data_IF_269393615638
#
_entry.id   IF_269393615638
#
_cell.length_a   1.000
_cell.length_b   1.000
_cell.length_c   1.000
_cell.angle_alpha   90.00
_cell.angle_beta   90.00
_cell.angle_gamma   90.00
#
_symmetry.space_group_name_H-M   'P 1'
#
loop_
_entity.id
_entity.type
_entity.pdbx_description
1 polymer ?
#
# COMPACT_ATOMS: atom_id res chain seq x y z
N UNK A 1 6.11 -3.47 -14.12
CA UNK A 1 4.58 -2.77 -13.68
C UNK A 1 3.58 -2.63 -14.30
N UNK A 2 2.64 -3.43 -14.54
CA UNK A 2 1.14 -3.24 -15.24
C UNK A 2 0.62 -2.09 -15.83
N UNK A 3 0.95 -1.26 -15.34
CA UNK A 3 0.15 0.45 -15.60
C UNK A 3 1.26 0.80 -16.50
N UNK A 4 2.27 0.52 -16.53
CA UNK A 4 3.60 1.06 -17.57
C UNK A 4 3.28 0.17 -19.02
N UNK A 5 2.87 -0.94 -18.94
CA UNK A 5 2.48 -1.54 -20.33
C UNK A 5 1.37 -0.88 -20.71
N UNK A 6 0.18 0.07 -20.35
CA UNK A 6 -0.65 0.52 -21.27
C UNK A 6 0.01 2.60 -21.41
N UNK A 7 0.62 2.88 -20.65
CA UNK A 7 0.90 4.37 -20.29
C UNK A 7 1.94 4.95 -20.80
N UNK A 8 3.11 4.19 -21.29
CA UNK A 8 4.48 3.84 -21.10
C UNK A 8 5.34 4.28 -19.96
N UNK A 9 6.33 3.45 -19.89
CA UNK A 9 7.08 3.57 -18.53
C UNK A 9 7.74 5.34 -18.30
N UNK A 10 7.79 6.32 -19.36
CA UNK A 10 8.59 7.46 -19.52
C UNK A 10 7.08 8.65 -19.35
N UNK A 11 5.88 7.95 -19.01
CA UNK A 11 4.72 8.73 -18.67
C UNK A 11 4.63 8.57 -17.15
N UNK A 12 5.11 7.62 -16.50
CA UNK A 12 4.57 6.99 -14.73
C UNK A 12 5.89 7.52 -14.27
N UNK A 13 5.39 8.01 -12.68
CA UNK A 13 6.17 8.29 -11.57
C UNK A 13 5.28 7.38 -10.61
N UNK A 14 6.05 6.55 -10.27
CA UNK A 14 5.52 5.89 -9.12
C UNK A 14 6.31 6.22 -7.82
N UNK A 15 5.66 6.73 -6.72
CA UNK A 15 6.61 6.47 -5.59
C UNK A 15 5.10 6.15 -4.33
N UNK A 16 6.31 5.55 -3.26
CA UNK A 16 5.79 4.31 -1.75
C UNK A 16 5.36 5.45 -0.75
N UNK A 17 4.61 5.18 -0.09
CA UNK A 17 4.03 6.12 1.38
C UNK A 17 5.07 5.12 1.96
N UNK A 18 6.10 4.10 1.70
CA UNK A 18 6.60 3.41 2.84
C UNK A 18 7.93 3.94 2.86
N UNK A 19 8.28 4.69 2.12
CA UNK A 19 9.20 5.96 2.50
C UNK A 19 9.40 7.00 2.80
N UNK A 20 8.09 6.93 3.52
CA UNK A 20 7.77 8.31 4.36
C UNK A 20 7.85 8.12 6.20
N UNK A 21 8.02 6.32 6.63
CA UNK A 21 9.04 6.35 7.53
C UNK A 21 9.30 7.36 8.55
N UNK A 22 9.30 7.73 9.60
CA UNK A 22 9.99 8.66 10.21
C UNK A 22 11.56 8.43 10.86
N UNK A 23 11.53 6.84 11.17
CA UNK A 23 13.01 6.45 11.65
C UNK A 23 12.95 4.71 11.21
N UNK A 24 14.39 4.31 10.87
CA UNK A 24 15.23 3.24 10.51
C UNK A 24 14.62 2.23 11.29
N UNK A 25 14.85 0.84 10.95
CA UNK A 25 14.67 0.25 11.86
C UNK A 25 15.35 -0.28 12.93
N UNK A 26 16.59 0.37 12.79
CA UNK A 26 17.76 0.40 13.96
C UNK A 26 17.17 1.46 15.08
N UNK A 27 16.22 2.20 15.36
CA UNK A 27 15.98 2.93 15.91
C UNK A 27 15.09 2.51 16.49
N UNK A 28 15.34 2.85 17.99
CA UNK A 28 14.16 2.38 19.46
C UNK A 28 12.33 2.68 18.90
N UNK A 29 12.46 3.81 17.96
CA UNK A 29 11.35 4.45 18.32
C UNK A 29 10.65 3.00 17.18
N UNK A 30 11.24 2.78 16.32
CA UNK A 30 10.66 1.36 15.33
C UNK A 30 9.82 0.20 16.03
N UNK A 31 10.32 -0.10 17.21
CA UNK A 31 9.91 -1.15 17.60
C UNK A 31 8.23 -0.82 18.66
N UNK A 32 8.41 0.61 19.11
CA UNK A 32 7.14 1.57 20.34
C UNK A 32 6.47 1.84 19.52
N UNK A 33 6.48 2.36 18.17
CA UNK A 33 5.25 2.90 17.01
C UNK A 33 5.47 1.79 15.80
N UNK A 34 3.90 1.52 15.97
CA UNK A 34 3.74 0.58 14.43
C UNK A 34 3.79 1.58 13.13
N UNK A 35 4.30 1.34 12.03
CA UNK A 35 4.51 2.09 10.88
C UNK A 35 3.06 2.13 10.15
N UNK A 36 1.96 1.67 11.12
CA UNK A 36 0.93 1.40 10.47
C UNK A 36 0.18 3.00 11.15
N UNK A 37 0.66 3.42 12.03
CA UNK A 37 0.22 4.75 13.20
C UNK A 37 0.85 5.53 11.88
N UNK A 38 0.01 6.52 11.84
CA UNK A 38 0.49 7.74 11.26
C UNK A 38 1.20 8.18 11.87
N UNK A 39 1.56 8.54 13.15
CA UNK A 39 2.41 9.57 13.78
C UNK A 39 4.22 8.59 13.45
N UNK A 40 4.08 7.66 13.30
CA UNK A 40 5.24 6.79 12.26
C UNK A 40 6.08 7.31 11.23
N UNK A 41 5.06 7.95 10.52
CA UNK A 41 5.49 8.51 9.57
C UNK A 41 5.40 9.59 9.24
N UNK A 42 6.35 10.81 8.09
CA UNK A 42 6.26 12.09 7.75
C UNK A 42 5.26 11.78 6.36
N UNK A 43 4.09 12.24 7.03
CA UNK A 43 2.75 12.41 6.36
C UNK A 43 2.91 13.90 5.32
N UNK A 44 2.75 15.01 6.20
CA UNK A 44 3.34 16.34 5.61
C UNK A 44 4.65 16.48 4.92
N UNK A 45 5.55 15.81 4.76
CA UNK A 45 6.33 15.49 3.76
C UNK A 45 5.84 14.93 2.28
N UNK A 46 4.95 14.01 2.48
CA UNK A 46 4.21 13.09 1.47
C UNK A 46 3.40 14.20 1.11
N UNK A 47 2.52 14.80 1.60
CA UNK A 47 2.00 15.96 0.91
C UNK A 47 2.47 17.17 0.54
N UNK A 48 3.88 17.38 0.45
CA UNK A 48 4.67 18.59 0.29
C UNK A 48 5.20 17.70 -1.08
N UNK A 49 4.94 16.48 -1.06
CA UNK A 49 5.62 15.68 -2.45
C UNK A 49 4.75 16.01 -3.28
N UNK A 50 3.69 15.45 -3.50
CA UNK A 50 2.10 15.46 -4.03
C UNK A 50 2.11 16.73 -4.63
N UNK A 51 1.92 17.80 -3.28
CA UNK A 51 2.06 19.05 -4.09
C UNK A 51 2.95 19.66 -5.34
N UNK A 52 4.12 19.33 -5.23
CA UNK A 52 5.14 19.47 -6.21
C UNK A 52 5.08 19.06 -7.60
N UNK A 53 4.47 17.57 -7.32
CA UNK A 53 4.68 16.64 -8.39
C UNK A 53 3.30 17.26 -9.38
N UNK A 54 2.22 17.69 -8.43
CA UNK A 54 0.44 17.94 -9.10
C UNK A 54 1.15 19.13 -10.17
N UNK A 55 2.05 20.40 -9.95
CA UNK A 55 2.46 21.21 -10.03
C UNK A 55 3.16 21.08 -11.29
N UNK A 56 3.83 19.89 -11.25
CA UNK A 56 4.95 19.86 -12.94
C UNK A 56 6.55 19.90 -11.90
N UNK A 57 6.66 20.63 -10.26
CA UNK A 57 7.90 20.33 -9.63
C UNK A 57 8.62 19.26 -9.88
N UNK A 58 10.03 18.82 -9.94
CA UNK A 58 10.31 17.63 -9.40
C UNK A 58 10.80 17.43 -8.15
N UNK A 59 10.97 16.94 -7.33
CA UNK A 59 10.97 16.53 -5.70
C UNK A 59 12.46 15.80 -5.66
N UNK A 60 12.85 16.09 -4.59
CA UNK A 60 13.94 14.88 -3.58
C UNK A 60 13.50 14.46 -2.96
N UNK A 61 13.86 12.54 -3.08
CA UNK A 61 13.08 11.58 -2.46
C UNK A 61 14.01 10.65 -1.92
N UNK A 62 14.41 10.06 -0.81
CA UNK A 62 14.77 8.75 -0.05
C UNK A 62 13.65 7.62 0.13
N UNK A 63 14.55 6.45 -0.62
CA UNK A 63 13.54 5.31 -0.63
C UNK A 63 13.82 4.67 0.71
N UNK A 64 13.24 3.44 1.15
CA UNK A 64 13.17 3.08 2.45
C UNK A 64 13.68 1.31 1.85
N UNK A 65 14.84 1.22 2.13
CA UNK A 65 15.83 -0.56 2.13
C UNK A 65 14.99 -1.29 2.54
N UNK A 66 13.81 -2.21 2.76
CA UNK A 66 13.52 -3.05 3.14
C UNK A 66 14.49 -4.08 3.73
N UNK A 67 15.72 -4.30 2.92
CA UNK A 67 16.62 -5.00 3.60
C UNK A 67 17.25 -5.02 4.92
N UNK A 68 18.02 -3.56 4.48
CA UNK A 68 18.84 -3.59 5.20
C UNK A 68 18.15 -2.39 6.44
N UNK A 69 17.17 -1.83 6.38
CA UNK A 69 16.27 -1.41 7.25
C UNK A 69 16.78 0.21 7.47
N UNK A 70 17.50 1.02 5.93
CA UNK A 70 17.73 2.27 5.91
C UNK A 70 17.20 2.66 5.17
N UNK A 71 17.81 4.07 5.40
CA UNK A 71 17.22 4.94 3.86
C UNK A 71 18.78 4.69 2.58
N UNK A 72 17.75 5.27 1.51
CA UNK A 72 18.66 5.30 0.33
C UNK A 72 19.24 6.76 0.45
N UNK A 73 20.23 7.29 0.09
CA UNK A 73 20.99 8.95 -0.15
C UNK A 73 19.43 8.92 -0.80
N UNK A 74 18.70 10.55 -1.10
CA UNK A 74 17.97 11.00 -1.95
C UNK A 74 17.92 11.18 -3.01
N UNK A 75 16.99 11.07 -4.47
CA UNK A 75 17.27 11.38 -5.50
C UNK A 75 16.56 11.82 -5.91
N UNK A 76 16.45 12.57 -7.32
CA UNK A 76 15.53 14.17 -7.95
C UNK A 76 14.92 12.85 -8.88
N UNK A 77 13.56 12.87 -8.46
CA UNK A 77 12.08 12.38 -9.06
C UNK A 77 11.82 13.70 -10.13
N UNK A 78 11.65 13.73 -11.48
CA UNK A 78 10.75 14.36 -12.05
C UNK A 78 9.31 14.19 -12.02
N UNK A 79 7.98 15.31 -12.14
CA UNK A 79 7.15 14.87 -12.65
C UNK A 79 6.61 14.25 -13.53
N UNK A 80 6.02 13.23 -13.80
CA UNK A 80 5.39 12.71 -14.66
C UNK A 80 3.88 12.91 -15.00
N UNK A 81 3.08 13.05 -16.31
CA UNK A 81 1.82 12.77 -16.77
C UNK A 81 0.85 12.25 -15.66
N UNK A 82 1.23 11.06 -15.34
CA UNK A 82 0.55 10.18 -14.47
C UNK A 82 1.27 9.66 -13.20
N UNK A 83 1.00 10.07 -11.78
CA UNK A 83 2.04 9.62 -10.79
C UNK A 83 0.77 8.86 -9.83
N UNK A 84 1.45 7.45 -9.64
CA UNK A 84 0.65 6.37 -8.91
C UNK A 84 1.51 6.44 -7.45
N UNK A 85 0.80 6.71 -6.66
CA UNK A 85 1.27 6.53 -5.04
C UNK A 85 0.14 5.64 -4.23
N UNK A 86 1.51 4.45 -4.18
CA UNK A 86 1.01 3.13 -3.11
C UNK A 86 1.52 3.15 -1.78
N UNK A 87 0.85 2.22 -1.11
CA UNK A 87 1.09 2.14 0.16
C UNK A 87 0.04 2.29 1.44
N UNK A 88 0.78 2.55 2.82
CA UNK A 88 -0.66 2.66 3.54
C UNK A 88 -1.24 3.89 3.37
N UNK A 89 -1.05 4.49 3.52
CA UNK A 89 -1.18 6.42 3.94
C UNK A 89 -1.51 7.46 2.75
N UNK A 90 -1.92 5.96 1.14
CA UNK A 90 -1.85 7.11 -0.26
C UNK A 90 -2.65 8.46 -0.36
N UNK A 91 -3.59 8.28 0.83
CA UNK A 91 -4.60 9.38 0.72
C UNK A 91 -5.54 9.44 2.03
N UNK A 92 -4.77 9.58 2.99
CA UNK A 92 -4.96 9.60 4.74
C UNK A 92 -5.20 10.86 4.98
N UNK A 93 -4.28 11.22 4.48
CA UNK A 93 -3.79 13.30 5.04
C UNK A 93 -5.42 14.11 4.12
N UNK A 94 -6.23 15.39 4.51
CA UNK A 94 -6.77 15.96 3.56
C UNK A 94 -6.49 16.46 2.57
N UNK A 95 -4.80 16.73 2.54
CA UNK A 95 -4.17 17.26 1.66
C UNK A 95 -4.20 15.94 0.13
N UNK A 96 -3.22 15.42 0.69
CA UNK A 96 -3.29 14.02 -0.18
C UNK A 96 -4.83 13.43 -0.93
N UNK A 97 -6.05 13.58 0.03
CA UNK A 97 -6.79 12.82 -0.12
C UNK A 97 -7.83 14.01 -1.30
N UNK A 98 -7.50 15.37 -1.20
CA UNK A 98 -7.66 16.16 -2.43
C UNK A 98 -7.07 16.03 -4.07
N UNK A 99 -5.48 15.93 -3.51
CA UNK A 99 -5.08 16.06 -4.53
C UNK A 99 -5.02 14.45 -5.50
N UNK A 100 -5.47 13.51 -4.82
CA UNK A 100 -5.38 12.55 -5.98
C UNK A 100 -6.64 12.43 -6.53
N UNK A 101 -6.66 12.36 -7.82
CA UNK A 101 -7.78 12.03 -8.77
C UNK A 101 -8.34 10.85 -8.55
N UNK A 102 -7.70 9.57 -8.01
CA UNK A 102 -8.23 7.99 -8.47
C UNK A 102 -7.84 7.60 -6.91
N UNK A 103 -8.42 7.37 -6.16
CA UNK A 103 -8.22 6.42 -4.55
C UNK A 103 -9.04 5.00 -4.86
N UNK A 104 -8.09 4.19 -5.27
CA UNK A 104 -8.12 2.68 -4.77
C UNK A 104 -8.12 2.08 -4.07
N UNK A 105 -8.85 1.36 -3.02
CA UNK A 105 -8.31 0.71 -2.01
C UNK A 105 -8.67 -1.11 -2.02
N UNK A 106 -7.67 -1.85 -1.67
CA UNK A 106 -7.54 -2.63 -1.45
C UNK A 106 -7.87 -3.49 -0.32
N UNK A 107 -9.08 -4.23 -0.14
CA UNK A 107 -9.55 -4.81 1.17
C UNK A 107 -9.59 -6.57 1.03
N UNK A 108 -8.04 -6.68 1.60
CA UNK A 108 -7.90 -8.50 1.44
C UNK A 108 -8.35 -8.30 2.79
N UNK A 109 -9.47 -10.18 2.80
CA UNK A 109 -9.80 -11.05 4.32
C UNK A 109 -8.71 -11.28 4.97
N UNK A 110 -8.66 -11.16 6.53
CA UNK A 110 -7.72 -11.26 7.17
C UNK A 110 -6.90 -12.43 7.22
N UNK A 111 -7.53 -13.50 6.84
CA UNK A 111 -7.06 -14.94 6.92
C UNK A 111 -5.86 -15.02 5.73
N UNK A 112 -6.30 -14.09 4.30
CA UNK A 112 -5.73 -14.34 2.88
C UNK A 112 -4.51 -13.17 3.65
N UNK A 113 -4.38 -12.31 4.25
CA UNK A 113 -3.56 -11.55 4.95
C UNK A 113 -2.67 -11.82 5.85
N UNK A 114 -2.96 -12.69 6.97
CA UNK A 114 -2.08 -13.40 7.92
C UNK A 114 -1.20 -14.92 7.17
N UNK A 115 -2.08 -15.07 6.05
CA UNK A 115 -1.38 -16.51 5.24
C UNK A 115 -0.12 -16.24 5.01
N UNK A 116 -0.67 -14.99 4.01
CA UNK A 116 0.81 -14.51 2.86
C UNK A 116 1.69 -13.79 3.35
N UNK A 117 1.46 -12.72 5.06
CA UNK A 117 2.44 -12.66 5.88
C UNK A 117 2.91 -13.44 6.30
N UNK A 118 2.02 -14.62 6.60
CA UNK A 118 3.23 -15.42 7.84
C UNK A 118 4.20 -16.39 6.35
N UNK A 119 4.59 -16.77 5.40
CA UNK A 119 5.10 -17.21 4.50
C UNK A 119 5.73 -16.10 3.92
N UNK A 120 5.55 -15.06 3.70
CA UNK A 120 6.46 -13.97 3.43
C UNK A 120 7.94 -13.86 4.51
N UNK A 121 7.12 -13.45 5.83
CA UNK A 121 7.87 -12.72 6.77
C UNK A 121 9.13 -14.21 7.49
N UNK A 122 8.16 -15.26 7.43
CA UNK A 122 9.36 -16.72 7.49
C UNK A 122 10.36 -17.31 6.86
N UNK A 123 9.85 -17.25 5.55
CA UNK A 123 10.76 -17.40 3.90
C UNK A 123 11.60 -16.31 3.44
N UNK A 124 11.46 -15.12 3.51
CA UNK A 124 12.11 -14.58 2.75
C UNK A 124 12.78 -13.32 3.80
N UNK A 125 12.39 -13.16 5.35
CA UNK A 125 12.87 -12.59 6.08
C UNK A 125 13.16 -13.37 7.01
N UNK A 126 13.57 -14.66 7.31
CA UNK A 126 13.94 -15.18 8.44
C UNK A 126 12.99 -15.02 9.97
N UNK A 127 11.89 -14.54 10.14
CA UNK A 127 10.80 -14.83 11.31
C UNK A 127 10.85 -15.74 11.74
N UNK A 128 10.71 -16.07 13.10
CA UNK A 128 9.85 -17.38 13.65
C UNK A 128 8.19 -16.97 12.95
N UNK A 129 7.51 -18.31 13.24
CA UNK A 129 6.13 -18.07 13.02
C UNK A 129 5.51 -17.20 14.04
N UNK A 130 5.47 -18.08 15.39
CA UNK A 130 4.76 -17.02 16.61
C UNK A 130 4.95 -15.37 16.40
N UNK A 131 6.28 -15.18 15.95
CA UNK A 131 6.60 -13.73 16.78
C UNK A 131 6.05 -12.39 15.52
N UNK A 132 5.65 -13.75 14.10
CA UNK A 132 4.84 -13.19 13.20
C UNK A 132 3.51 -12.89 13.73
N UNK A 133 2.93 -13.76 14.29
CA UNK A 133 1.14 -13.82 14.61
C UNK A 133 1.60 -12.86 15.54
N UNK A 134 2.25 -12.93 16.71
CA UNK A 134 2.35 -11.84 17.22
C UNK A 134 2.57 -10.50 17.28
N UNK A 135 2.86 -9.92 15.91
CA UNK A 135 3.32 -9.01 15.20
C UNK A 135 1.80 -8.33 14.23
N UNK A 136 1.29 -9.21 13.74
CA UNK A 136 0.12 -8.98 13.63
C UNK A 136 -0.99 -8.73 14.60
N UNK A 137 -1.17 -9.54 15.64
CA UNK A 137 -1.88 -9.18 16.68
C UNK A 137 -1.81 -7.88 17.74
N UNK A 138 0.04 -7.80 17.76
CA UNK A 138 -0.20 -6.16 17.96
C UNK A 138 -0.17 -5.35 16.92
N UNK A 139 -0.63 -5.27 15.75
CA UNK A 139 -0.72 -4.34 14.91
C UNK A 139 -2.62 -4.33 14.59
N UNK A 140 -3.57 -5.28 14.63
CA UNK A 140 -4.54 -5.84 14.53
C UNK A 140 -5.65 -4.51 14.70
N UNK A 141 -5.30 -3.59 15.95
CA UNK A 141 -5.89 -2.22 16.22
C UNK A 141 -5.88 -1.51 15.34
N UNK A 142 -4.44 -0.82 14.77
CA UNK A 142 -3.72 -0.01 13.84
C UNK A 142 -4.44 -0.20 12.56
N UNK A 143 -4.28 -1.07 12.18
CA UNK A 143 -5.06 -1.82 10.70
C UNK A 143 -6.27 -1.44 10.69
N UNK A 144 -7.10 -1.57 11.69
CA UNK A 144 -8.61 -1.56 11.52
C UNK A 144 -8.87 -0.08 11.47
N UNK A 145 -8.64 0.77 12.64
CA UNK A 145 -8.24 2.09 11.88
C UNK A 145 -8.07 2.90 11.00
N UNK A 146 -6.91 2.40 10.53
CA UNK A 146 -6.31 2.86 9.35
C UNK A 146 -6.99 2.19 7.97
N UNK A 147 -7.53 1.48 7.79
CA UNK A 147 -8.81 0.93 7.10
C UNK A 147 -10.13 1.32 6.97
N UNK A 148 -10.68 1.46 7.97
CA UNK A 148 -11.54 2.40 8.13
C UNK A 148 -11.80 3.09 7.54
N UNK A 149 -10.86 4.55 7.70
CA UNK A 149 -10.47 5.72 7.18
C UNK A 149 -10.64 6.00 5.65
N UNK A 150 -9.53 5.09 5.33
CA UNK A 150 -9.13 5.22 3.97
C UNK A 150 -10.38 4.31 2.94
N UNK A 151 -11.09 3.38 3.21
CA UNK A 151 -12.62 2.85 2.75
C UNK A 151 -13.36 3.83 2.72
N UNK A 152 -13.79 4.14 3.55
CA UNK A 152 -15.03 5.75 3.38
C UNK A 152 -14.16 6.84 2.28
N UNK A 153 -13.14 6.96 2.12
CA UNK A 153 -11.95 8.18 1.04
C UNK A 153 -12.21 7.76 -0.22
N UNK A 154 -12.10 6.11 -0.33
CA UNK A 154 -11.73 5.72 -1.81
C UNK A 154 -13.10 5.64 -2.62
N UNK A 155 -12.65 5.95 -3.70
CA UNK A 155 -13.71 5.82 -4.87
C UNK A 155 -14.14 4.41 -5.25
N UNK A 156 -12.72 3.38 -5.55
CA UNK A 156 -13.08 1.88 -5.77
C UNK A 156 -12.61 1.26 -4.40
N UNK A 157 -13.22 0.21 -4.01
CA UNK A 157 -13.02 -0.79 -3.28
C UNK A 157 -12.67 -2.11 -3.85
N UNK A 158 -11.61 -2.35 -3.98
CA UNK A 158 -11.81 -3.73 -4.36
C UNK A 158 -10.60 -5.24 -3.37
N UNK A 159 -12.30 -6.19 -3.08
CA UNK A 159 -12.47 -6.67 -2.14
C UNK A 159 -12.03 -7.96 -2.63
N UNK A 160 -11.28 -8.11 -1.80
CA UNK A 160 -10.44 -9.91 -2.11
C UNK A 160 -10.80 -10.87 -0.53
N UNK A 161 -11.56 -11.85 -0.79
CA UNK A 161 -12.47 -12.74 0.22
C UNK A 161 -11.72 -14.26 -0.07
N UNK A 162 -11.65 -14.77 0.42
CA UNK A 162 -11.61 -16.34 1.02
C UNK A 162 -12.85 -17.37 0.27
N UNK A 163 -12.61 -17.81 -1.06
CA UNK A 163 -13.78 -18.66 -0.98
C UNK A 163 -14.05 -19.91 0.03
N UNK A 164 -12.89 -19.71 0.51
CA UNK A 164 -12.99 -21.34 1.65
C UNK A 164 -12.13 -20.79 2.67
N UNK A 165 -12.26 -22.14 3.81
CA UNK A 165 -11.52 -21.54 4.93
C UNK A 165 -9.96 -21.81 4.84
N UNK A 166 -8.66 -21.48 5.10
CA UNK A 166 -7.15 -21.75 4.81
C UNK A 166 -7.39 -22.43 6.20
N UNK A 167 -6.71 -23.56 6.07
CA UNK A 167 -6.92 -25.04 6.75
C UNK A 167 -5.30 -24.85 7.65
N UNK A 168 -4.26 -24.48 6.91
CA UNK A 168 -2.93 -24.47 7.36
C UNK A 168 -2.06 -22.77 6.89
N UNK A 169 -2.19 -22.14 8.02
CA UNK A 169 -2.36 -20.91 7.70
C UNK A 169 -0.47 -20.45 7.89
N UNK A 170 -0.29 -20.08 6.89
CA UNK A 170 1.44 -20.28 6.20
C UNK A 170 1.90 -20.93 5.96
N UNK A 171 1.47 -22.14 5.86
CA UNK A 171 1.90 -23.37 4.74
C UNK A 171 1.99 -22.50 2.97
N UNK A 172 3.14 -22.74 2.61
CA UNK A 172 3.35 -22.28 1.25
C UNK A 172 2.84 -23.35 0.14
N UNK A 173 2.32 -24.65 0.62
CA UNK A 173 2.10 -25.43 -0.41
C UNK A 173 0.33 -25.03 -0.26
N UNK A 174 -0.88 -24.73 0.92
CA UNK A 174 -1.48 -24.27 0.79
C UNK A 174 -2.37 -23.68 -0.42
N UNK A 175 -2.82 -23.96 -0.92
CA UNK A 175 -3.83 -22.93 -2.02
C UNK A 175 -5.06 -22.54 -1.64
N UNK A 176 -5.12 -21.18 -1.61
CA UNK A 176 -6.05 -20.09 -1.24
C UNK A 176 -6.97 -19.79 -2.49
N UNK A 177 -8.06 -20.26 -2.51
CA UNK A 177 -8.57 -20.27 -3.51
C UNK A 177 -9.88 -18.87 -2.88
N UNK A 178 -9.78 -17.82 -4.36
CA UNK A 178 -10.57 -15.89 -3.24
C UNK A 178 -11.43 -15.58 -4.59
N UNK A 179 -12.15 -15.26 -3.95
CA UNK A 179 -12.98 -14.34 -5.06
C UNK A 179 -12.31 -13.09 -4.53
N UNK A 180 -12.98 -12.17 -6.28
CA UNK A 180 -12.46 -10.45 -6.08
C UNK A 180 -13.76 -9.72 -6.53
N UNK A 181 -14.48 -8.98 -5.62
CA UNK A 181 -14.90 -8.34 -6.32
C UNK A 181 -14.57 -6.92 -6.04
N UNK A 182 -15.55 -5.53 -6.86
CA UNK A 182 -15.50 -4.42 -7.17
C UNK A 182 -16.09 -3.79 -6.69
N UNK A 183 -16.20 -2.84 -5.46
CA UNK A 183 -17.20 -1.59 -5.43
C UNK A 183 -16.95 -0.47 -5.48
N UNK A 184 -17.68 0.67 -6.29
CA UNK A 184 -17.86 2.01 -6.53
C UNK A 184 -18.39 2.74 -5.81
N UNK A 185 -17.89 3.44 -5.28
CA UNK A 185 -17.99 4.13 -3.99
C UNK A 185 -18.21 6.11 -4.58
N UNK A 186 -17.99 6.17 -5.95
CA UNK A 186 -18.16 7.76 -6.16
C UNK A 186 -18.85 7.19 -7.69
N UNK A 187 -19.63 8.94 -7.43
CA UNK A 187 -19.77 8.96 -8.74
C UNK A 187 -19.04 9.70 -9.96
N UNK A 188 -18.21 10.00 -9.53
CA UNK A 188 -16.66 10.24 -10.56
C UNK A 188 -16.96 9.58 -11.66
N UNK A 189 -16.66 9.83 -12.87
CA UNK A 189 -16.44 9.23 -13.68
C UNK A 189 -14.88 8.24 -14.07
N UNK A 190 -15.29 6.98 -13.48
CA UNK A 190 -13.65 6.34 -14.08
C UNK A 190 -13.76 5.62 -15.17
N UNK A 191 -12.33 5.96 -15.80
CA UNK A 191 -12.29 5.48 -17.29
C UNK A 191 -13.02 3.96 -17.47
N UNK A 192 -13.47 3.53 -18.57
CA UNK A 192 -14.25 2.56 -18.67
C UNK A 192 -13.31 1.17 -18.55
N UNK A 193 -12.23 1.79 -19.61
CA UNK A 193 -10.96 0.86 -19.42
C UNK A 193 -10.38 0.53 -18.04
N UNK A 194 -10.57 1.23 -17.53
CA UNK A 194 -9.56 0.94 -16.04
C UNK A 194 -10.51 0.03 -15.43
N UNK A 195 -11.55 0.33 -15.50
CA UNK A 195 -12.86 -0.98 -14.44
C UNK A 195 -12.17 -2.24 -15.53
N UNK A 196 -11.90 -2.00 -17.22
CA UNK A 196 -11.89 -3.59 -17.96
C UNK A 196 -10.75 -4.03 -17.31
N UNK A 197 -9.80 -3.20 -16.97
CA UNK A 197 -8.40 -3.52 -16.99
C UNK A 197 -8.20 -4.15 -14.76
N UNK A 198 -8.66 -3.56 -14.45
CA UNK A 198 -8.66 -4.16 -12.58
C UNK A 198 -9.40 -5.36 -13.06
N UNK A 199 -10.71 -5.88 -13.75
CA UNK A 199 -11.34 -7.17 -13.82
C UNK A 199 -10.01 -7.99 -14.47
N UNK A 200 -10.07 -7.85 -15.33
CA UNK A 200 -8.82 -8.40 -16.19
C UNK A 200 -7.45 -9.28 -15.74
N UNK A 201 -7.18 -8.49 -14.54
CA UNK A 201 -6.01 -8.40 -14.11
C UNK A 201 -5.74 -8.93 -12.57
N UNK A 202 -6.63 -8.43 -11.95
CA UNK A 202 -6.92 -8.79 -10.52
C UNK A 202 -8.01 -9.63 -10.34
N UNK A 203 -8.92 -10.02 -11.50
CA UNK A 203 -9.96 -11.62 -11.22
C UNK A 203 -9.66 -12.68 -11.71
N UNK A 204 -8.65 -12.62 -12.80
CA UNK A 204 -8.04 -14.05 -13.36
C UNK A 204 -6.52 -14.64 -12.54
#
# INVERSE_FOLDING_TARGET
NIISLFFGEENILAISTDDLHKWERHNPMWSGVTHLNPIANNLELGDSHLEALSNGSPIWRSSYNHKSGWFNAPVKLEAKPIIVVEGLHAFYTDISNALIDLKIFVDVDKNIVTHWKLIRDTEQRGYKYNDVLEIIKKRSHDTAMLKEKQISLADIVVKIDAISQIKNLGDKHESVDISVSIKRNTNKTVPRGLLEFIRTYLCD
#
